data_IF_909823898086
#
_entry.id   IF_909823898086
#
_cell.length_a   1.000
_cell.length_b   1.000
_cell.length_c   1.000
_cell.angle_alpha   90.00
_cell.angle_beta   90.00
_cell.angle_gamma   90.00
#
_symmetry.space_group_name_H-M   'P 1'
#
loop_
_entity.id
_entity.type
_entity.pdbx_description
1 polymer ?
#
# COMPACT_ATOMS: atom_id res chain seq x y z
N UNK A 1 -26.05 0.89 -20.67
CA UNK A 1 -25.80 2.18 -21.55
C UNK A 1 -24.80 2.88 -21.18
N UNK A 2 -23.65 2.20 -21.51
CA UNK A 2 -22.68 3.26 -22.31
C UNK A 2 -22.24 4.39 -22.02
N UNK A 3 -20.81 4.59 -21.82
CA UNK A 3 -19.92 5.81 -21.77
C UNK A 3 -18.42 5.20 -22.36
N UNK A 4 -18.40 5.51 -23.79
CA UNK A 4 -17.22 5.27 -24.51
C UNK A 4 -16.56 6.70 -23.91
N UNK A 5 -15.05 6.43 -24.85
CA UNK A 5 -14.01 7.79 -25.15
C UNK A 5 -13.03 7.61 -24.03
N UNK A 6 -11.55 7.71 -24.65
CA UNK A 6 -11.25 8.68 -25.53
C UNK A 6 -9.61 7.83 -25.90
N UNK A 7 -9.54 7.42 -26.93
CA UNK A 7 -8.53 7.03 -28.05
C UNK A 7 -8.34 8.66 -28.56
N UNK A 8 -7.16 9.02 -28.57
CA UNK A 8 -6.17 10.08 -29.14
C UNK A 8 -4.77 10.15 -29.95
N UNK A 9 -4.05 9.90 -31.05
CA UNK A 9 -3.04 10.38 -31.68
C UNK A 9 -2.84 10.13 -33.16
N UNK A 10 -2.48 10.79 -34.10
CA UNK A 10 -2.75 12.19 -34.68
C UNK A 10 -2.33 12.69 -36.09
N UNK A 11 -2.21 14.06 -36.38
CA UNK A 11 -2.19 14.54 -38.02
C UNK A 11 -2.77 14.04 -39.40
N UNK A 12 -3.33 14.85 -40.36
CA UNK A 12 -2.31 16.03 -40.53
C UNK A 12 -3.66 17.08 -41.35
N UNK A 13 -3.27 18.37 -41.38
CA UNK A 13 -3.19 19.37 -42.49
C UNK A 13 -4.41 19.80 -42.93
N UNK A 14 -5.35 21.40 -43.56
CA UNK A 14 -4.66 22.13 -44.53
C UNK A 14 -5.17 23.58 -44.25
N UNK A 15 -4.23 24.48 -44.62
CA UNK A 15 -4.79 26.60 -45.33
C UNK A 15 -5.92 26.60 -44.87
N UNK A 16 -6.07 28.06 -44.32
CA UNK A 16 -6.05 29.53 -45.08
C UNK A 16 -6.11 30.82 -44.37
N UNK A 17 -5.04 31.98 -45.17
CA UNK A 17 -5.32 33.38 -44.92
C UNK A 17 -6.17 34.11 -45.21
N UNK A 18 -6.43 35.04 -44.91
CA UNK A 18 -5.43 35.98 -43.95
C UNK A 18 -5.89 37.71 -43.85
N UNK A 19 -4.99 37.91 -43.61
CA UNK A 19 -5.10 39.62 -42.80
C UNK A 19 -6.38 40.63 -42.34
N UNK A 20 -6.02 41.59 -41.54
CA UNK A 20 -4.88 42.76 -41.03
C UNK A 20 -5.25 43.14 -39.95
N UNK A 21 -4.22 43.94 -39.18
CA UNK A 21 -3.91 45.09 -38.76
C UNK A 21 -2.90 45.54 -37.36
N UNK A 22 -1.80 45.83 -37.27
CA UNK A 22 -1.36 46.35 -36.44
C UNK A 22 -1.19 47.89 -36.20
N UNK A 23 -0.52 48.59 -35.12
CA UNK A 23 0.52 48.21 -34.17
C UNK A 23 0.39 48.59 -32.99
N UNK A 24 1.75 48.29 -32.20
CA UNK A 24 2.24 48.83 -31.23
C UNK A 24 3.25 48.03 -30.38
N UNK A 25 4.81 48.83 -30.86
CA UNK A 25 5.98 48.58 -30.05
C UNK A 25 6.53 48.20 -28.63
N UNK A 26 6.66 46.94 -28.87
CA UNK A 26 8.15 46.88 -27.26
C UNK A 26 9.14 45.85 -28.10
N UNK A 27 10.23 46.34 -27.55
CA UNK A 27 11.36 45.59 -27.69
C UNK A 27 12.51 45.44 -27.01
N UNK A 28 12.84 43.60 -27.13
CA UNK A 28 13.69 43.26 -26.26
C UNK A 28 14.16 41.35 -26.40
N UNK A 29 15.13 41.37 -27.47
CA UNK A 29 16.17 40.35 -27.00
C UNK A 29 15.56 38.73 -27.15
N UNK A 30 15.91 38.06 -28.59
CA UNK A 30 16.33 36.91 -28.27
C UNK A 30 17.94 36.50 -28.68
N UNK A 31 18.13 34.94 -28.77
CA UNK A 31 18.29 34.37 -28.21
C UNK A 31 20.14 33.77 -27.96
N UNK A 32 20.16 32.61 -27.25
CA UNK A 32 21.30 31.99 -27.46
C UNK A 32 20.71 30.42 -26.97
N UNK A 33 20.23 29.66 -28.39
CA UNK A 33 20.10 28.47 -28.61
C UNK A 33 21.60 27.91 -28.67
N UNK A 34 21.68 26.50 -28.35
CA UNK A 34 23.06 25.30 -28.48
C UNK A 34 22.15 24.13 -29.35
N UNK A 35 22.67 24.34 -30.47
CA UNK A 35 22.44 23.12 -30.88
C UNK A 35 23.47 22.10 -30.71
N UNK A 36 23.05 20.67 -30.54
CA UNK A 36 23.86 19.80 -30.89
C UNK A 36 22.76 18.53 -31.59
N UNK A 37 23.41 18.49 -33.01
CA UNK A 37 22.80 17.16 -33.78
C UNK A 37 23.52 16.46 -33.70
N UNK A 38 23.43 14.95 -33.15
CA UNK A 38 24.02 13.59 -33.86
C UNK A 38 22.71 12.78 -34.26
N UNK A 39 22.70 12.33 -35.69
CA UNK A 39 22.22 11.64 -36.66
C UNK A 39 22.28 10.37 -36.35
N UNK A 40 21.51 8.92 -35.60
CA UNK A 40 21.59 7.77 -35.97
C UNK A 40 20.19 6.74 -35.92
N UNK A 41 20.00 6.08 -37.04
CA UNK A 41 19.30 5.43 -37.38
C UNK A 41 18.67 4.65 -36.51
N UNK A 42 17.80 3.78 -36.41
CA UNK A 42 17.42 2.91 -35.89
C UNK A 42 17.29 1.53 -37.05
N UNK A 43 18.31 0.71 -36.68
CA UNK A 43 18.60 -0.91 -37.04
C UNK A 43 17.30 -1.81 -36.16
N UNK A 44 16.16 -2.08 -36.87
CA UNK A 44 14.99 -3.01 -37.16
C UNK A 44 15.74 -4.82 -36.06
N UNK A 45 15.11 -4.98 -35.38
CA UNK A 45 15.07 -6.36 -34.31
C UNK A 45 13.46 -6.56 -34.23
N UNK A 46 12.97 -7.69 -34.65
CA UNK A 46 11.92 -8.26 -34.48
C UNK A 46 11.38 -8.76 -33.50
N UNK A 47 10.67 -8.06 -32.26
CA UNK A 47 10.13 -8.48 -31.10
C UNK A 47 8.96 -9.13 -31.31
N UNK A 48 9.28 -10.42 -30.82
CA UNK A 48 8.20 -11.64 -30.18
C UNK A 48 6.66 -10.83 -29.68
N UNK A 49 5.98 -11.59 -30.34
CA UNK A 49 4.10 -11.10 -29.65
C UNK A 49 4.36 -11.46 -28.01
N UNK A 50 4.04 -10.16 -27.12
CA UNK A 50 3.89 -10.25 -26.11
C UNK A 50 2.08 -10.76 -26.00
N UNK A 51 1.58 -11.84 -25.88
CA UNK A 51 0.67 -12.41 -25.43
C UNK A 51 0.17 -11.04 -24.62
N UNK A 52 -1.10 -10.52 -25.17
CA UNK A 52 -2.16 -9.37 -24.54
C UNK A 52 -2.87 -10.49 -22.77
N UNK A 53 -2.26 -10.45 -22.20
CA UNK A 53 -3.08 -11.03 -21.47
C UNK A 53 -4.52 -10.44 -20.58
N UNK A 54 -5.65 -10.42 -21.42
CA UNK A 54 -6.88 -9.89 -21.43
C UNK A 54 -7.29 -9.23 -19.79
N UNK A 55 -7.25 -8.33 -19.84
CA UNK A 55 -8.22 -6.99 -18.54
C UNK A 55 -9.21 -7.60 -18.65
N UNK A 56 -9.09 -8.82 -17.04
CA UNK A 56 -10.20 -8.88 -16.65
C UNK A 56 -10.62 -7.85 -15.58
N UNK A 57 -11.11 -7.01 -15.81
CA UNK A 57 -12.06 -6.17 -14.81
C UNK A 57 -12.00 -6.75 -13.24
N UNK A 58 -11.39 -6.03 -12.40
CA UNK A 58 -11.87 -7.30 -11.46
C UNK A 58 -13.43 -6.62 -10.26
N UNK A 59 -13.87 -7.79 -10.66
CA UNK A 59 -15.53 -6.99 -9.86
C UNK A 59 -15.33 -6.79 -8.53
N UNK A 60 -15.72 -5.57 -8.53
CA UNK A 60 -15.90 -5.12 -7.46
C UNK A 60 -17.02 -6.03 -6.42
N UNK A 61 -16.40 -6.31 -5.01
CA UNK A 61 -17.29 -6.81 -4.39
C UNK A 61 -17.16 -6.48 -2.73
N UNK A 62 -17.80 -6.27 -1.89
CA UNK A 62 -17.90 -5.91 -0.92
C UNK A 62 -16.46 -6.13 0.26
N UNK A 63 -15.81 -7.51 -0.46
CA UNK A 63 -14.75 -7.78 -0.05
C UNK A 63 -13.43 -7.00 -0.60
N UNK A 64 -13.55 -6.51 -1.85
CA UNK A 64 -12.52 -5.92 -2.43
C UNK A 64 -11.40 -4.75 -2.28
N UNK A 65 -10.44 -5.42 -1.36
CA UNK A 65 -9.71 -4.09 -0.58
C UNK A 65 -9.73 -2.49 -1.27
N UNK A 66 -9.54 -1.83 -0.54
CA UNK A 66 -10.06 -0.36 -0.89
C UNK A 66 -8.81 0.25 -0.53
N UNK A 67 -8.46 1.34 -1.73
CA UNK A 67 -7.21 2.70 -0.80
C UNK A 67 -7.98 3.63 0.06
N UNK A 68 -7.64 3.57 1.19
CA UNK A 68 -7.98 4.20 2.64
C UNK A 68 -7.78 5.69 2.13
N UNK A 69 -8.47 7.04 3.02
CA UNK A 69 -7.72 8.38 3.41
C UNK A 69 -8.75 8.50 4.55
N UNK A 70 -7.95 9.45 5.43
CA UNK A 70 -8.74 10.27 6.33
C UNK A 70 -8.44 11.59 7.08
N UNK A 71 -8.88 12.14 7.71
CA UNK A 71 -9.01 13.36 8.18
C UNK A 71 -7.50 13.33 8.52
N UNK A 72 -6.82 14.22 7.67
CA UNK A 72 -4.98 14.29 8.86
C UNK A 72 -5.51 15.20 8.77
N UNK A 73 -6.33 16.31 9.62
CA UNK A 73 -6.26 17.50 10.34
C UNK A 73 -6.72 17.23 11.62
N UNK A 74 -7.33 16.02 11.68
CA UNK A 74 -8.05 15.87 12.98
C UNK A 74 -6.52 14.63 13.11
N UNK A 75 -6.01 13.86 12.16
CA UNK A 75 -4.79 13.15 12.59
C UNK A 75 -3.56 13.89 13.46
N UNK A 76 -3.61 14.71 13.09
CA UNK A 76 -2.88 16.14 13.27
C UNK A 76 -3.10 16.10 14.50
N UNK A 77 -4.17 16.85 15.05
CA UNK A 77 -4.78 17.03 16.58
C UNK A 77 -4.54 16.38 17.05
N UNK A 78 -4.80 15.03 17.03
CA UNK A 78 -4.54 14.04 17.62
C UNK A 78 -3.32 13.44 18.24
N UNK A 79 -2.44 13.59 17.45
CA UNK A 79 -0.94 13.80 18.05
C UNK A 79 -0.13 15.16 18.07
N UNK A 80 -0.78 16.12 18.48
CA UNK A 80 -0.26 17.04 18.74
C UNK A 80 0.07 17.12 20.20
N UNK A 81 1.50 17.56 20.40
CA UNK A 81 1.79 17.44 21.93
C UNK A 81 1.34 18.46 23.02
N UNK A 82 0.59 19.60 22.44
CA UNK A 82 0.57 20.50 23.21
C UNK A 82 -1.15 20.61 23.24
N UNK A 83 -1.76 20.34 22.85
CA UNK A 83 -3.69 19.83 21.97
C UNK A 83 -3.66 18.61 23.37
N UNK A 84 -2.90 17.16 22.90
CA UNK A 84 -3.00 16.01 23.49
C UNK A 84 -2.04 15.89 24.72
N UNK A 85 -2.15 15.91 26.20
CA UNK A 85 -1.43 15.98 27.04
C UNK A 85 -1.61 14.24 27.83
N UNK A 86 -2.15 13.45 27.01
CA UNK A 86 -2.48 11.45 27.68
C UNK A 86 -0.95 11.50 26.69
N UNK A 87 -0.46 11.77 25.67
CA UNK A 87 0.56 11.10 24.70
C UNK A 87 1.72 10.88 25.73
N UNK A 88 1.98 9.26 25.99
CA UNK A 88 3.01 9.17 26.55
C UNK A 88 4.35 9.26 25.73
N UNK A 89 5.06 10.10 25.61
CA UNK A 89 6.12 10.27 24.75
C UNK A 89 7.53 9.22 24.78
N UNK A 90 7.40 9.07 26.36
CA UNK A 90 8.56 7.99 26.74
C UNK A 90 8.44 6.78 26.29
N UNK A 91 6.68 6.40 25.77
CA UNK A 91 6.32 4.81 25.71
C UNK A 91 6.55 4.90 23.97
N UNK A 92 6.41 6.12 23.53
CA UNK A 92 6.58 6.19 21.98
C UNK A 92 7.79 6.07 21.63
N UNK A 93 8.69 7.20 22.44
CA UNK A 93 10.47 6.54 22.32
C UNK A 93 10.97 5.13 21.71
N UNK A 94 10.98 4.32 23.14
CA UNK A 94 10.78 3.13 23.45
C UNK A 94 10.44 2.57 22.17
N UNK A 95 9.05 2.54 21.72
CA UNK A 95 8.53 2.28 20.79
C UNK A 95 9.43 2.38 19.36
N UNK A 96 9.87 3.79 19.12
CA UNK A 96 10.27 4.03 17.98
C UNK A 96 12.44 3.28 17.87
N UNK A 97 12.55 3.08 18.97
CA UNK A 97 13.74 2.43 19.23
C UNK A 97 13.60 0.89 18.79
N UNK A 98 12.42 0.42 19.24
CA UNK A 98 12.20 -1.25 18.09
C UNK A 98 12.01 -0.74 17.07
N UNK A 99 11.07 -0.24 16.19
CA UNK A 99 11.00 0.09 14.64
C UNK A 99 12.77 0.12 14.61
N UNK A 100 13.48 0.99 14.81
CA UNK A 100 14.22 1.01 14.23
C UNK A 100 15.40 -0.02 14.13
N UNK A 101 15.51 -0.98 14.91
CA UNK A 101 15.87 -2.08 15.15
C UNK A 101 15.90 -3.30 13.76
N UNK A 102 15.18 -2.72 13.40
CA UNK A 102 14.36 -3.45 12.00
C UNK A 102 15.17 -5.62 11.80
N UNK A 103 14.64 -6.00 12.79
CA UNK A 103 14.90 -7.25 12.82
C UNK A 103 14.70 -8.07 11.84
N UNK A 104 13.98 -7.65 10.79
CA UNK A 104 13.59 -8.45 9.41
C UNK A 104 14.03 -8.18 8.05
N UNK A 105 14.72 -6.70 8.49
CA UNK A 105 15.74 -6.32 7.16
C UNK A 105 16.49 -7.38 5.95
N UNK A 106 16.66 -8.54 6.34
CA UNK A 106 16.79 -9.43 5.68
C UNK A 106 15.84 -10.17 5.02
N UNK A 107 15.31 -10.49 5.86
CA UNK A 107 13.88 -11.53 6.01
C UNK A 107 13.24 -12.14 4.78
N UNK A 108 12.90 -10.81 3.82
CA UNK A 108 11.95 -10.93 2.94
C UNK A 108 12.96 -11.46 1.33
N UNK A 109 13.89 -12.27 2.00
CA UNK A 109 14.32 -13.04 0.45
C UNK A 109 13.93 -14.60 0.00
N UNK A 110 13.16 -13.99 -1.12
CA UNK A 110 13.23 -15.68 -1.56
C UNK A 110 13.93 -16.53 -2.27
N UNK A 111 13.56 -17.93 -2.36
CA UNK A 111 14.01 -18.88 -3.19
C UNK A 111 13.83 -19.89 -4.34
N UNK A 112 14.18 -20.20 -4.85
CA UNK A 112 13.82 -21.42 -6.61
C UNK A 112 12.41 -22.06 -5.57
N UNK A 113 12.44 -22.39 -4.38
CA UNK A 113 10.91 -23.45 -4.24
C UNK A 113 9.71 -22.28 -4.30
N UNK A 114 9.66 -21.16 -4.23
CA UNK A 114 8.65 -20.42 -4.80
C UNK A 114 7.76 -20.66 -6.03
N UNK A 115 8.87 -20.86 -7.40
CA UNK A 115 8.17 -21.03 -8.52
C UNK A 115 8.10 -22.10 -8.59
N UNK A 116 8.88 -23.33 -8.14
CA UNK A 116 8.39 -24.42 -8.40
C UNK A 116 6.59 -24.73 -7.44
N UNK A 117 6.36 -24.18 -6.72
CA UNK A 117 5.04 -24.91 -5.99
C UNK A 117 4.26 -23.88 -6.51
N UNK A 118 4.32 -22.62 -6.84
CA UNK A 118 3.59 -21.53 -8.18
C UNK A 118 2.92 -22.89 -9.23
N UNK A 119 4.11 -23.35 -9.97
CA UNK A 119 3.99 -24.36 -11.32
C UNK A 119 2.84 -25.71 -10.46
N UNK A 120 2.68 -26.00 -9.69
CA UNK A 120 2.08 -27.20 -9.02
C UNK A 120 0.22 -26.68 -8.92
N UNK A 121 0.42 -25.93 -8.36
CA UNK A 121 -0.66 -24.93 -7.99
C UNK A 121 -1.61 -24.64 -9.25
N UNK A 122 -2.78 -25.55 -9.34
CA UNK A 122 -3.51 -25.44 -10.36
C UNK A 122 -4.80 -25.46 -10.26
N UNK A 123 -5.92 -25.43 -11.55
CA UNK A 123 -7.44 -25.69 -10.96
C UNK A 123 -8.08 -24.23 -9.94
N UNK A 124 -9.10 -24.82 -9.46
CA UNK A 124 -9.72 -23.85 -8.33
C UNK A 124 -8.84 -22.75 -7.12
N UNK A 125 -7.76 -23.70 -6.67
CA UNK A 125 -6.78 -23.84 -5.51
C UNK A 125 -5.77 -22.85 -6.34
N UNK A 126 -5.43 -22.46 -7.36
CA UNK A 126 -4.42 -21.88 -7.92
C UNK A 126 -5.48 -19.90 -8.19
N UNK A 127 -6.97 -20.04 -8.50
CA UNK A 127 -7.65 -19.20 -8.52
C UNK A 127 -7.51 -18.43 -6.92
N UNK A 128 -7.81 -18.98 -6.27
CA UNK A 128 -8.23 -18.75 -4.64
C UNK A 128 -6.83 -18.05 -4.24
N UNK A 129 -5.71 -18.74 -4.17
CA UNK A 129 -4.39 -18.33 -4.21
C UNK A 129 -4.02 -17.12 -4.83
N UNK A 130 -3.76 -16.78 -6.03
CA UNK A 130 -3.77 -15.42 -6.72
C UNK A 130 -4.65 -14.74 -6.20
N UNK A 131 -5.85 -14.77 -5.82
CA UNK A 131 -6.80 -13.84 -5.55
C UNK A 131 -6.49 -13.09 -4.08
N UNK A 132 -6.12 -14.50 -3.13
CA UNK A 132 -5.25 -14.30 -1.77
C UNK A 132 -3.85 -13.08 -2.28
N UNK A 133 -3.46 -13.47 -3.07
CA UNK A 133 -1.73 -12.44 -3.17
C UNK A 133 -2.35 -11.08 -3.80
N UNK A 134 -3.44 -10.97 -4.55
CA UNK A 134 -3.77 -9.61 -5.09
C UNK A 134 -4.54 -8.92 -3.89
N UNK A 135 -5.31 -9.32 -3.25
CA UNK A 135 -5.92 -8.88 -2.14
C UNK A 135 -4.89 -8.65 -0.72
N UNK A 136 -4.51 -9.38 -0.45
CA UNK A 136 -3.23 -9.31 0.12
C UNK A 136 -2.21 -7.91 -0.15
N UNK A 137 -1.66 -8.20 -1.09
CA UNK A 137 -0.91 -7.28 -1.83
C UNK A 137 -1.47 -5.56 -1.84
N UNK A 138 -2.47 -5.60 -2.36
CA UNK A 138 -3.48 -4.60 -2.12
C UNK A 138 -4.09 -3.71 -0.86
N UNK A 139 -4.24 -4.68 0.06
CA UNK A 139 -4.19 -4.16 1.04
C UNK A 139 -2.93 -3.64 1.96
N UNK A 140 -1.85 -4.17 2.17
CA UNK A 140 -0.65 -3.85 2.46
C UNK A 140 -0.10 -2.26 1.83
N UNK A 141 -0.36 -2.53 0.42
CA UNK A 141 -0.18 -1.49 -0.32
C UNK A 141 -0.62 -0.05 -0.11
N UNK A 142 -2.43 -0.14 0.38
CA UNK A 142 -3.22 0.70 0.44
C UNK A 142 -2.41 1.72 2.34
N UNK A 143 -1.99 0.36 3.24
CA UNK A 143 -1.59 0.88 4.61
C UNK A 143 -0.12 1.59 4.65
N UNK A 144 0.70 1.23 3.93
CA UNK A 144 2.05 1.95 2.92
C UNK A 144 2.29 3.34 2.77
N UNK A 145 0.80 3.51 1.88
CA UNK A 145 0.32 5.07 1.57
C UNK A 145 -0.37 6.00 2.68
N UNK A 146 -1.06 5.02 3.24
CA UNK A 146 -1.58 5.79 4.49
C UNK A 146 -0.69 6.67 5.50
N UNK A 147 0.01 5.37 6.31
CA UNK A 147 1.01 5.78 6.83
C UNK A 147 2.58 6.71 6.28
N UNK A 148 2.59 6.28 5.28
CA UNK A 148 3.70 7.24 4.20
C UNK A 148 3.00 8.79 4.39
N UNK A 149 2.06 9.07 3.87
CA UNK A 149 1.72 10.19 4.33
C UNK A 149 1.42 10.89 5.54
N UNK A 150 1.19 10.26 6.94
CA UNK A 150 0.79 10.52 8.08
C UNK A 150 2.47 10.98 7.96
N UNK A 151 3.40 10.23 8.13
CA UNK A 151 4.62 10.48 8.44
C UNK A 151 5.38 11.59 7.85
N UNK A 152 5.06 11.89 6.54
CA UNK A 152 5.61 13.25 6.04
C UNK A 152 4.29 14.56 6.83
N UNK A 153 3.11 14.49 7.27
CA UNK A 153 2.51 15.77 7.73
C UNK A 153 2.51 15.79 9.25
N UNK A 154 3.10 14.87 10.48
CA UNK A 154 3.04 14.81 11.28
C UNK A 154 4.59 15.28 11.80
N UNK A 155 5.64 15.37 11.01
CA UNK A 155 6.49 15.80 11.29
C UNK A 155 7.14 17.00 12.14
N UNK A 156 6.13 18.13 12.15
CA UNK A 156 6.47 19.50 12.23
C UNK A 156 5.43 19.01 14.34
N UNK A 157 4.79 18.36 14.01
CA UNK A 157 3.76 18.21 15.32
C UNK A 157 3.75 17.02 16.28
N UNK A 158 4.45 15.99 15.91
CA UNK A 158 5.08 14.99 16.45
C UNK A 158 6.16 14.30 16.02
N UNK A 159 7.11 14.43 15.75
CA UNK A 159 8.14 13.98 15.10
C UNK A 159 8.70 12.78 15.61
N UNK A 160 8.43 12.08 16.66
CA UNK A 160 8.60 10.63 17.13
C UNK A 160 7.40 9.78 16.39
N UNK A 161 6.70 10.00 16.53
CA UNK A 161 5.09 9.73 15.87
C UNK A 161 5.36 9.68 14.33
N UNK A 162 5.88 10.94 13.55
CA UNK A 162 6.02 10.61 12.60
C UNK A 162 7.70 9.93 12.38
N UNK A 163 8.33 9.68 12.30
CA UNK A 163 8.92 8.84 12.45
C UNK A 163 8.86 7.13 12.36
N UNK A 164 7.81 6.94 13.42
CA UNK A 164 7.53 6.02 13.65
C UNK A 164 6.24 5.53 12.00
N UNK A 165 5.97 6.23 12.09
CA UNK A 165 4.62 6.24 10.36
C UNK A 165 5.49 5.86 9.22
N UNK A 166 7.09 6.53 9.39
CA UNK A 166 7.81 6.39 8.34
C UNK A 166 8.27 4.65 7.98
N UNK A 167 8.40 4.47 9.21
CA UNK A 167 9.13 2.79 9.40
C UNK A 167 8.28 2.00 9.41
N UNK A 168 6.79 2.23 9.61
CA UNK A 168 5.97 1.62 9.50
C UNK A 168 5.01 1.05 7.79
N UNK A 169 5.75 2.53 6.95
CA UNK A 169 5.54 2.66 5.86
C UNK A 169 6.51 1.73 5.10
N UNK A 170 7.73 1.71 5.61
CA UNK A 170 9.12 0.65 4.77
C UNK A 170 8.75 -0.53 5.13
N UNK A 171 7.79 -0.67 6.17
CA UNK A 171 7.15 -2.55 6.74
C UNK A 171 6.42 -2.54 5.78
N UNK A 172 5.44 -2.16 5.83
CA UNK A 172 4.28 -2.41 4.48
C UNK A 172 4.79 -2.22 3.12
N UNK A 173 5.74 -1.16 2.76
CA UNK A 173 6.17 -1.56 1.26
C UNK A 173 7.14 -2.99 1.12
N UNK A 174 7.50 -3.47 2.37
CA UNK A 174 8.26 -5.35 1.74
C UNK A 174 7.70 -6.07 2.11
N UNK A 175 6.26 -5.68 2.87
CA UNK A 175 5.27 -6.77 2.85
C UNK A 175 4.44 -6.52 0.96
N UNK A 176 3.72 -5.58 0.98
CA UNK A 176 3.72 -5.46 -0.58
C UNK A 176 4.20 -6.03 -1.41
N UNK A 177 5.46 -5.64 -1.58
CA UNK A 177 6.92 -5.81 -2.33
C UNK A 177 6.68 -7.34 -2.32
N UNK A 178 6.85 -7.86 -1.23
CA UNK A 178 6.88 -9.61 -1.57
C UNK A 178 5.89 -10.01 -1.81
N UNK A 179 4.75 -9.80 -1.30
CA UNK A 179 3.23 -10.36 -1.98
C UNK A 179 3.35 -10.21 -3.78
N UNK A 180 3.51 -9.14 -4.26
CA UNK A 180 3.57 -8.84 -5.57
C UNK A 180 4.63 -9.24 -6.42
N UNK A 181 5.66 -10.29 -5.80
CA UNK A 181 6.87 -10.86 -6.21
C UNK A 181 6.05 -12.51 -6.31
N UNK A 182 5.55 -12.76 -5.21
CA UNK A 182 4.68 -13.87 -5.13
C UNK A 182 4.07 -13.93 -6.69
N UNK A 183 2.77 -12.79 -6.72
CA UNK A 183 2.06 -13.22 -7.74
C UNK A 183 2.86 -13.23 -9.00
N UNK A 184 3.93 -12.75 -9.30
CA UNK A 184 5.09 -12.82 -10.84
C UNK A 184 5.21 -14.37 -10.99
N UNK A 185 5.32 -15.59 -9.98
CA UNK A 185 5.68 -16.78 -10.35
C UNK A 185 4.13 -17.52 -10.75
N UNK A 186 2.80 -16.70 -10.85
CA UNK A 186 1.81 -17.45 -11.36
C UNK A 186 1.87 -16.26 -12.98
N UNK A 187 2.70 -15.40 -13.25
CA UNK A 187 3.14 -14.63 -14.49
C UNK A 187 2.51 -13.64 -14.05
N UNK A 188 1.46 -12.95 -13.14
CA UNK A 188 0.73 -12.16 -12.93
C UNK A 188 1.92 -10.96 -12.09
N UNK A 189 1.47 -9.59 -12.16
CA UNK A 189 1.89 -8.32 -11.32
C UNK A 189 0.87 -7.17 -11.22
N UNK A 190 0.84 -6.65 -9.92
CA UNK A 190 0.52 -5.37 -9.95
C UNK A 190 1.63 -4.44 -10.15
N UNK A 191 0.46 -3.52 -11.12
CA UNK A 191 1.61 -2.40 -11.26
C UNK A 191 0.80 -1.54 -10.29
N UNK A 192 1.70 -1.31 -8.86
CA UNK A 192 1.79 -0.48 -7.97
C UNK A 192 1.25 0.85 -7.94
N UNK A 193 2.47 1.39 -9.04
CA UNK A 193 2.05 2.64 -9.07
C UNK A 193 0.56 3.47 -9.83
N UNK A 194 0.65 2.73 -10.95
CA UNK A 194 -0.88 2.48 -11.51
C UNK A 194 -1.81 2.61 -10.43
N UNK A 195 -1.75 1.55 -9.61
CA UNK A 195 -2.90 1.85 -8.71
C UNK A 195 -3.32 2.81 -7.74
N UNK A 196 -1.82 3.82 -7.22
CA UNK A 196 -2.25 4.70 -7.03
C UNK A 196 -2.93 6.27 -7.49
N UNK A 197 -2.43 6.19 -8.60
CA UNK A 197 -3.29 7.24 -9.70
C UNK A 197 -4.79 7.00 -10.42
N UNK A 198 -4.80 5.31 -10.38
CA UNK A 198 -6.65 5.39 -10.83
C UNK A 198 -7.16 4.99 -10.02
N UNK A 199 -6.85 4.90 -9.09
CA UNK A 199 -7.92 4.32 -7.54
C UNK A 199 -9.46 4.98 -6.74
N UNK A 200 -9.95 5.32 -6.75
CA UNK A 200 -10.56 5.55 -5.62
C UNK A 200 -10.55 5.42 -3.96
N UNK A 201 -10.20 6.58 -3.32
CA UNK A 201 -9.84 6.53 -2.02
C UNK A 201 -11.09 6.55 -1.06
N UNK A 202 -11.31 5.98 -0.35
CA UNK A 202 -12.19 5.77 0.39
C UNK A 202 -12.01 6.46 1.52
N UNK A 203 -13.16 7.17 2.60
CA UNK A 203 -12.86 7.76 3.34
C UNK A 203 -12.88 7.12 4.75
N UNK A 204 -12.23 7.11 5.71
CA UNK A 204 -12.20 6.60 7.40
C UNK A 204 -12.09 7.86 8.30
N UNK A 205 -13.03 7.90 9.74
CA UNK A 205 -12.77 9.16 10.06
C UNK A 205 -11.33 8.39 11.11
N UNK A 206 -10.30 9.37 11.46
CA UNK A 206 -9.24 8.92 12.24
C UNK A 206 -9.76 7.63 13.21
N UNK A 207 -11.13 7.60 14.23
CA UNK A 207 -11.53 6.74 15.07
C UNK A 207 -11.52 4.92 15.00
N UNK A 208 -12.02 5.30 13.28
CA UNK A 208 -12.20 4.04 12.64
C UNK A 208 -10.73 3.31 12.34
N UNK A 209 -9.99 3.57 11.78
CA UNK A 209 -8.30 3.54 11.38
C UNK A 209 -8.56 2.85 12.43
N UNK A 210 -7.93 3.56 13.80
CA UNK A 210 -7.45 3.06 14.66
C UNK A 210 -7.95 1.41 15.43
N UNK A 211 -9.22 1.87 15.86
CA UNK A 211 -9.90 0.40 15.83
C UNK A 211 -9.64 -0.56 15.02
N UNK A 212 -9.71 0.01 13.38
CA UNK A 212 -9.47 -1.82 12.46
C UNK A 212 -8.55 -2.47 12.17
N UNK A 213 -7.24 -0.98 12.79
CA UNK A 213 -6.14 -1.45 12.62
C UNK A 213 -5.56 -2.20 13.77
N UNK A 214 -5.69 -1.51 14.73
CA UNK A 214 -5.27 -2.18 15.96
C UNK A 214 -5.76 -3.60 16.05
N UNK A 215 -7.14 -3.75 15.93
CA UNK A 215 -7.82 -5.15 15.76
C UNK A 215 -7.30 -6.35 14.93
N UNK A 216 -7.29 -5.60 13.56
CA UNK A 216 -6.56 -6.05 12.37
C UNK A 216 -4.97 -6.52 12.70
N UNK A 217 -4.21 -6.30 13.00
CA UNK A 217 -2.73 -6.29 13.71
C UNK A 217 -2.82 -7.21 14.43
N UNK A 218 -3.45 -7.18 15.66
CA UNK A 218 -3.44 -8.22 16.72
C UNK A 218 -4.13 -9.71 16.34
N UNK A 219 -5.60 -9.35 15.70
CA UNK A 219 -6.47 -10.43 14.96
C UNK A 219 -5.76 -11.45 14.30
N UNK A 220 -4.60 -10.41 13.27
CA UNK A 220 -3.78 -11.27 12.09
C UNK A 220 -3.15 -11.63 12.56
N UNK A 221 -2.13 -11.18 13.77
CA UNK A 221 -0.86 -12.13 14.24
C UNK A 221 -1.23 -13.54 14.52
N UNK A 222 -2.27 -13.34 15.52
CA UNK A 222 -2.89 -14.85 16.14
C UNK A 222 -3.33 -15.79 14.52
N UNK A 223 -3.79 -15.17 14.13
CA UNK A 223 -4.29 -15.88 12.73
C UNK A 223 -3.46 -16.57 11.61
N UNK A 224 -2.24 -15.60 11.83
CA UNK A 224 -0.80 -15.95 11.07
C UNK A 224 -0.37 -17.34 11.54
N UNK A 225 0.17 -16.99 13.19
CA UNK A 225 1.03 -17.35 13.11
C UNK A 225 0.65 -19.35 13.78
N UNK A 226 -1.19 -19.11 13.81
CA UNK A 226 -1.87 -20.57 14.11
C UNK A 226 -1.45 -21.22 12.33
N UNK A 227 -1.83 -20.49 11.88
CA UNK A 227 -1.37 -21.22 10.47
C UNK A 227 0.33 -21.74 9.99
N UNK A 228 1.48 -20.23 10.49
CA UNK A 228 2.56 -21.13 10.21
C UNK A 228 2.78 -22.24 11.33
N UNK A 229 2.41 -22.27 12.49
CA UNK A 229 2.58 -23.40 13.58
C UNK A 229 1.68 -24.84 13.17
N UNK A 230 1.00 -24.61 12.50
CA UNK A 230 -0.12 -26.04 11.86
C UNK A 230 0.60 -26.66 10.51
N UNK A 231 1.08 -25.75 9.74
CA UNK A 231 1.75 -26.06 8.11
C UNK A 231 3.13 -26.44 8.67
N UNK A 232 3.82 -26.32 10.32
CA UNK A 232 4.90 -26.06 10.80
C UNK A 232 5.41 -27.87 10.96
N UNK A 233 3.83 -28.21 11.53
CA UNK A 233 3.52 -29.67 12.17
C UNK A 233 3.16 -30.83 10.69
N UNK A 234 2.69 -29.89 9.60
CA UNK A 234 2.13 -30.65 8.91
C UNK A 234 2.56 -29.81 7.38
N UNK A 235 3.39 -30.28 7.27
CA UNK A 235 4.28 -29.60 5.98
C UNK A 235 3.72 -29.85 4.45
N UNK A 236 2.89 -30.73 4.44
CA UNK A 236 2.48 -32.04 3.66
C UNK A 236 0.81 -31.06 2.76
N UNK A 237 0.46 -30.10 3.95
CA UNK A 237 -0.93 -29.15 3.39
C UNK A 237 -0.04 -27.78 3.01
N UNK A 238 1.01 -27.19 3.40
CA UNK A 238 1.93 -26.55 2.39
C UNK A 238 2.04 -26.00 1.12
N UNK A 239 0.65 -25.54 0.78
CA UNK A 239 0.67 -25.22 -1.08
C UNK A 239 1.78 -24.38 -1.88
N UNK A 240 1.81 -23.32 -0.82
CA UNK A 240 3.20 -22.36 -1.17
C UNK A 240 4.52 -21.96 -0.03
N UNK A 241 5.31 -21.57 -0.28
CA UNK A 241 6.11 -21.44 0.55
C UNK A 241 6.18 -20.05 1.38
N UNK A 242 5.22 -19.07 1.19
CA UNK A 242 5.00 -18.07 1.98
C UNK A 242 5.17 -18.32 3.14
N UNK A 243 4.46 -18.75 3.52
CA UNK A 243 3.86 -19.28 5.58
C UNK A 243 5.22 -19.68 6.06
N UNK A 244 6.25 -20.11 5.43
CA UNK A 244 7.29 -20.31 6.10
C UNK A 244 7.61 -18.74 6.65
N UNK A 245 7.40 -17.51 5.91
CA UNK A 245 7.79 -16.15 5.99
C UNK A 245 6.83 -16.14 7.34
N UNK A 246 5.76 -16.79 7.71
CA UNK A 246 5.01 -16.15 8.89
C UNK A 246 5.27 -15.49 9.21
N UNK A 247 5.98 -16.53 10.55
CA UNK A 247 7.09 -16.06 11.59
C UNK A 247 7.09 -14.64 12.13
N UNK A 248 8.01 -14.66 11.15
CA UNK A 248 8.73 -12.80 11.21
C UNK A 248 8.06 -11.58 11.22
N UNK A 249 7.11 -12.08 9.76
CA UNK A 249 5.89 -11.55 9.20
C UNK A 249 5.25 -10.69 10.74
N UNK A 250 4.90 -11.75 11.22
CA UNK A 250 3.59 -11.66 12.62
C UNK A 250 4.11 -11.14 13.39
N UNK A 251 5.84 -10.55 13.39
CA UNK A 251 6.75 -9.67 14.57
C UNK A 251 6.18 -8.53 14.15
N UNK A 252 6.12 -7.89 13.18
CA UNK A 252 6.38 -6.68 12.07
C UNK A 252 5.13 -6.33 12.68
N UNK A 253 3.45 -7.06 12.60
CA UNK A 253 2.47 -6.94 13.02
C UNK A 253 2.45 -6.60 14.48
N UNK A 254 2.81 -7.69 15.28
CA UNK A 254 2.95 -7.02 16.43
C UNK A 254 3.28 -6.24 17.10
N UNK A 255 4.36 -5.68 16.14
CA UNK A 255 5.11 -3.95 17.09
C UNK A 255 4.41 -2.84 16.49
N UNK A 256 3.53 -3.18 15.21
CA UNK A 256 2.79 -2.18 14.62
C UNK A 256 1.33 -2.34 15.68
N UNK A 257 0.58 -3.83 16.00
CA UNK A 257 0.08 -3.71 17.13
C UNK A 257 -0.10 -2.54 18.60
N UNK A 258 1.73 -2.82 18.77
CA UNK A 258 1.79 -2.36 20.38
C UNK A 258 1.77 -0.26 20.05
N UNK A 259 2.30 -0.09 18.86
CA UNK A 259 2.47 1.38 18.61
C UNK A 259 0.98 1.78 18.63
N UNK A 260 0.08 0.68 17.95
CA UNK A 260 -1.30 1.14 18.00
C UNK A 260 -1.74 1.00 19.26
N UNK A 261 -1.63 0.24 19.81
CA UNK A 261 -2.26 0.25 21.72
C UNK A 261 -1.63 1.47 22.19
N UNK A 262 -0.40 2.01 22.13
CA UNK A 262 -0.13 3.13 22.72
C UNK A 262 -0.86 4.63 22.40
N UNK A 263 -1.35 4.59 21.00
CA UNK A 263 -1.72 5.42 20.08
C UNK A 263 -3.66 5.13 20.71
N UNK A 264 -3.93 3.94 21.20
CA UNK A 264 -5.41 3.76 21.48
C UNK A 264 -5.55 4.28 23.35
N UNK A 265 -4.11 4.73 23.96
CA UNK A 265 -4.01 4.49 25.36
C UNK A 265 -3.93 6.17 25.28
N UNK A 266 -3.76 6.60 24.43
CA UNK A 266 -3.26 8.27 24.84
C UNK A 266 -4.83 8.70 24.29
N UNK A 267 -5.76 8.35 23.30
CA UNK A 267 -6.97 8.96 23.44
C UNK A 267 -8.28 7.72 24.10
N UNK A 268 -8.54 8.09 25.28
CA UNK A 268 -9.48 7.40 26.23
C UNK A 268 -10.78 7.63 25.87
N UNK A 269 -10.82 8.52 25.26
CA UNK A 269 -12.27 8.85 24.53
C UNK A 269 -12.66 7.45 23.44
N UNK A 270 -11.66 6.77 22.91
CA UNK A 270 -11.89 5.63 22.67
C UNK A 270 -11.57 4.60 22.69
N UNK A 271 -11.58 4.23 24.34
CA UNK A 271 -11.98 3.16 24.70
C UNK A 271 -12.47 3.41 25.78
N UNK A 272 -12.80 4.18 26.81
CA UNK A 272 -13.55 4.53 27.98
C UNK A 272 -15.35 4.45 27.65
N UNK A 273 -15.69 4.87 26.64
CA UNK A 273 -17.13 5.14 26.59
C UNK A 273 -17.76 3.77 26.41
N UNK A 274 -18.92 3.70 26.44
CA UNK A 274 -20.11 2.66 26.43
C UNK A 274 -20.19 2.22 24.47
N UNK A 275 -20.16 3.40 23.83
CA UNK A 275 -19.83 3.13 22.33
C UNK A 275 -18.80 2.76 21.77
N UNK A 276 -17.48 3.05 22.38
CA UNK A 276 -16.01 1.97 22.34
C UNK A 276 -16.17 0.78 22.82
N UNK A 277 -16.55 0.33 23.55
CA UNK A 277 -16.89 -1.37 23.95
C UNK A 277 -17.67 -1.58 22.97
N UNK A 278 -18.69 -1.55 22.77
CA UNK A 278 -19.61 -1.24 21.43
C UNK A 278 -18.81 -2.30 20.00
N UNK A 279 -17.81 -0.87 19.81
CA UNK A 279 -17.07 -1.13 18.91
C UNK A 279 -15.78 -2.32 19.02
N UNK A 280 -15.30 -2.12 20.20
CA UNK A 280 -14.09 -3.16 20.06
C UNK A 280 -15.09 -4.28 19.67
N UNK A 281 -16.05 -4.89 20.55
CA UNK A 281 -17.06 -6.03 20.10
C UNK A 281 -17.13 -6.16 19.21
N UNK A 282 -17.86 -5.36 18.38
CA UNK A 282 -18.09 -5.05 17.25
C UNK A 282 -16.75 -5.55 15.98
N UNK A 283 -15.71 -5.33 16.00
CA UNK A 283 -14.58 -5.46 15.08
C UNK A 283 -13.51 -6.76 15.59
N UNK A 284 -13.68 -6.84 17.00
CA UNK A 284 -13.81 -7.97 17.30
C UNK A 284 -14.49 -9.40 16.62
N UNK A 285 -15.56 -9.30 16.41
CA UNK A 285 -16.58 -10.17 16.05
C UNK A 285 -16.45 -10.39 14.88
N UNK A 286 -16.25 -8.99 13.78
CA UNK A 286 -16.30 -8.97 12.45
C UNK A 286 -15.02 -9.25 11.77
N UNK A 287 -13.81 -9.58 12.41
CA UNK A 287 -12.88 -10.10 12.17
C UNK A 287 -12.56 -10.96 12.03
N UNK A 288 -12.58 -11.90 12.95
CA UNK A 288 -13.06 -13.45 13.59
C UNK A 288 -13.89 -13.81 13.09
N UNK A 289 -14.87 -13.50 11.99
CA UNK A 289 -15.64 -13.58 10.76
C UNK A 289 -15.05 -14.12 9.71
#
# INVERSE_FOLDING_TARGET
MAAEMALVKPISKFSSTPRFSNPRTFTHSKPTTIKMSATAQPTTTPTKPSKKVGKTSIKETLLTPRFYTTDFDEMETLFNTEINKNLDQSEFEALLQEFKTDYNQTHFVRNKEFKEAADKLQGPLRQIFVEFLERSCTAEFSGFLLYKELGRRLKKTNPVVAEIFSLMSRDEARHAGFLNKGLSDFNLALDLGFLTKARKYTFFKPKFIFYATYLSEKIGYWRYITIYRHLKENPEYQCYPIFKYFENWCQDENRHGDFFSALMKAQPQFLNDWKAKLWARFFCLSVML
#
